data_IF_769150717238
#
_entry.id   IF_769150717238
#
_cell.length_a   1.000
_cell.length_b   1.000
_cell.length_c   1.000
_cell.angle_alpha   90.00
_cell.angle_beta   90.00
_cell.angle_gamma   90.00
#
_symmetry.space_group_name_H-M   'P 1'
#
loop_
_entity.id
_entity.type
_entity.pdbx_description
1 polymer ?
#
# COMPACT_ATOMS: atom_id res chain seq x y z
N UNK A 1 -38.84 32.17 -28.96
CA UNK A 1 -38.42 31.21 -28.97
C UNK A 1 -37.17 31.14 -28.34
N UNK A 2 -37.27 30.45 -26.69
CA UNK A 2 -36.16 30.07 -26.42
C UNK A 2 -34.60 31.22 -25.88
N UNK A 3 -34.63 31.90 -24.84
CA UNK A 3 -33.65 32.46 -24.40
C UNK A 3 -32.73 31.41 -23.74
N UNK A 4 -31.59 31.46 -24.39
CA UNK A 4 -30.19 30.87 -24.31
C UNK A 4 -30.14 31.37 -22.38
N UNK A 5 -30.48 30.10 -21.24
CA UNK A 5 -29.77 31.06 -20.21
C UNK A 5 -27.98 31.41 -20.19
N UNK A 6 -27.73 32.15 -19.44
CA UNK A 6 -26.08 32.59 -19.83
C UNK A 6 -25.42 32.06 -18.63
N UNK A 7 -24.73 31.23 -18.78
CA UNK A 7 -23.50 30.77 -18.15
C UNK A 7 -23.36 30.48 -16.77
N UNK A 8 -23.22 29.43 -16.19
CA UNK A 8 -22.55 28.74 -14.94
C UNK A 8 -20.95 28.71 -14.86
N UNK A 9 -21.01 29.56 -15.25
CA UNK A 9 -19.36 29.96 -15.17
C UNK A 9 -18.62 29.54 -13.48
N UNK A 10 -18.27 28.39 -13.46
CA UNK A 10 -17.38 28.08 -12.35
C UNK A 10 -16.38 28.78 -12.26
N UNK A 11 -16.80 29.70 -11.05
CA UNK A 11 -15.59 30.48 -10.51
C UNK A 11 -13.99 29.77 -9.29
N UNK A 12 -14.25 28.58 -8.97
CA UNK A 12 -13.91 27.63 -7.85
C UNK A 12 -14.12 26.26 -8.32
N UNK A 13 -13.37 25.48 -8.03
CA UNK A 13 -13.05 24.26 -8.48
C UNK A 13 -12.06 23.49 -7.56
N UNK A 14 -12.06 23.10 -6.59
CA UNK A 14 -11.37 22.35 -5.30
C UNK A 14 -12.03 20.43 -5.31
N UNK A 15 -10.99 19.73 -5.17
CA UNK A 15 -10.97 18.64 -4.36
C UNK A 15 -10.09 18.47 -3.21
N UNK A 16 -11.14 17.77 -2.12
CA UNK A 16 -11.16 18.11 -0.82
C UNK A 16 -11.21 16.34 -0.67
N UNK A 17 -10.15 15.78 0.39
CA UNK A 17 -10.46 14.45 1.07
C UNK A 17 -10.78 14.19 2.20
N UNK A 18 -11.59 13.75 2.58
CA UNK A 18 -12.25 13.88 3.98
C UNK A 18 -11.30 12.99 5.14
N UNK A 19 -11.04 13.80 6.42
CA UNK A 19 -10.61 12.58 7.35
C UNK A 19 -10.99 10.94 7.33
N UNK A 20 -12.01 10.68 7.13
CA UNK A 20 -12.63 9.46 7.05
C UNK A 20 -12.45 8.60 8.45
N UNK A 21 -12.13 7.79 8.60
CA UNK A 21 -12.52 6.64 9.54
C UNK A 21 -11.45 5.81 9.27
N UNK A 22 -11.09 5.00 10.49
CA UNK A 22 -9.83 4.23 10.46
C UNK A 22 -10.91 2.93 9.53
N UNK A 23 -10.50 1.83 8.74
CA UNK A 23 -10.96 0.75 7.77
C UNK A 23 -10.21 -0.44 8.21
N UNK A 24 -9.04 -0.08 8.94
CA UNK A 24 -8.16 -1.28 8.65
C UNK A 24 -6.91 -0.92 9.42
N UNK A 25 -5.82 -2.28 8.51
CA UNK A 25 -4.57 -2.14 8.06
C UNK A 25 -4.09 -3.08 7.41
N UNK A 26 -3.35 -2.76 6.65
CA UNK A 26 -2.68 -3.00 5.15
C UNK A 26 -1.32 -3.00 5.58
N UNK A 27 -0.41 -4.62 5.38
CA UNK A 27 0.79 -5.00 5.93
C UNK A 27 1.50 -5.32 4.50
N UNK A 28 2.52 -4.39 4.21
CA UNK A 28 3.68 -5.37 3.21
C UNK A 28 4.59 -5.50 3.71
N UNK A 29 5.37 -7.01 3.60
CA UNK A 29 6.59 -7.67 3.60
C UNK A 29 7.13 -8.09 2.57
N UNK A 30 8.65 -7.64 2.32
CA UNK A 30 9.51 -7.57 1.89
C UNK A 30 10.20 -8.49 2.44
N UNK A 31 10.73 -9.88 1.42
CA UNK A 31 11.60 -10.71 2.15
C UNK A 31 13.04 -10.58 1.32
N UNK A 32 14.09 -10.38 1.84
CA UNK A 32 15.57 -10.30 1.81
C UNK A 32 16.12 -11.80 1.66
N UNK A 33 16.88 -12.41 0.71
CA UNK A 33 17.64 -13.24 0.93
C UNK A 33 18.63 -13.44 1.86
N UNK A 34 19.36 -14.17 2.16
CA UNK A 34 20.60 -14.15 3.61
C UNK A 34 20.99 -13.40 3.24
N UNK A 35 21.70 -12.20 2.42
CA UNK A 35 22.34 -11.64 2.25
C UNK A 35 21.83 -9.72 1.98
N UNK A 36 20.32 -9.99 1.94
CA UNK A 36 19.26 -8.78 1.30
C UNK A 36 18.81 -8.56 3.02
N UNK A 37 17.84 -7.47 3.06
CA UNK A 37 17.33 -6.96 4.26
C UNK A 37 15.57 -7.18 3.54
N UNK A 38 15.53 -7.69 4.98
CA UNK A 38 13.83 -7.65 5.25
C UNK A 38 13.33 -6.17 5.76
N UNK A 39 12.52 -5.63 4.99
CA UNK A 39 11.25 -5.15 5.23
C UNK A 39 9.75 -5.06 5.71
N UNK A 40 9.71 -4.68 6.68
CA UNK A 40 8.24 -4.63 6.76
C UNK A 40 7.58 -3.47 7.02
N UNK A 41 6.02 -2.74 6.55
CA UNK A 41 5.62 -1.77 6.38
C UNK A 41 4.04 -2.07 6.93
N UNK A 42 3.59 -1.08 8.40
CA UNK A 42 2.68 -1.15 8.48
C UNK A 42 1.57 0.18 8.13
N UNK A 43 0.85 0.02 7.72
CA UNK A 43 -0.07 1.42 6.79
C UNK A 43 -1.40 1.15 7.47
N UNK A 44 -1.80 2.13 8.20
CA UNK A 44 -3.31 2.44 8.76
C UNK A 44 -4.23 2.59 7.29
N UNK A 45 -5.36 2.22 7.53
CA UNK A 45 -6.10 2.49 5.92
C UNK A 45 -7.29 3.24 6.65
N UNK A 46 -7.85 4.10 6.04
CA UNK A 46 -8.53 5.13 6.42
C UNK A 46 -9.85 5.09 4.85
N UNK A 47 -11.21 5.12 5.16
CA UNK A 47 -12.13 4.91 4.47
C UNK A 47 -12.56 6.76 4.55
N UNK A 48 -12.25 7.01 3.64
CA UNK A 48 -12.48 8.69 2.75
C UNK A 48 -13.64 9.10 2.07
N UNK A 49 -13.95 10.10 2.08
CA UNK A 49 -14.73 10.30 0.73
C UNK A 49 -13.87 11.58 -0.12
N UNK A 50 -13.88 11.42 -1.52
CA UNK A 50 -13.47 12.68 -2.25
C UNK A 50 -14.30 13.80 -2.90
N UNK A 51 -14.58 14.72 -2.61
CA UNK A 51 -15.23 15.24 -2.73
C UNK A 51 -15.19 16.82 -3.20
N UNK A 52 -15.54 16.63 -4.64
CA UNK A 52 -15.41 18.09 -5.57
C UNK A 52 -16.24 19.01 -4.89
N UNK A 53 -15.84 20.14 -4.77
CA UNK A 53 -16.64 21.24 -4.32
C UNK A 53 -16.58 22.58 -5.62
N UNK A 54 -17.53 23.02 -6.11
CA UNK A 54 -17.98 24.38 -7.26
C UNK A 54 -18.58 24.99 -6.79
N UNK A 55 -17.98 26.21 -6.71
CA UNK A 55 -18.81 27.64 -6.39
C UNK A 55 -18.74 28.05 -7.83
N UNK A 56 -19.92 28.82 -8.54
CA UNK A 56 -20.20 29.28 -9.47
C UNK A 56 -20.77 30.84 -8.87
N UNK A 57 -20.22 31.92 -10.07
CA UNK A 57 -20.46 32.82 -10.29
C UNK A 57 -20.98 33.89 -9.56
N UNK A 58 -22.16 33.60 -9.29
CA UNK A 58 -23.81 33.91 -8.49
C UNK A 58 -24.48 33.28 -7.26
N UNK A 59 -23.46 31.68 -6.79
CA UNK A 59 -24.11 30.95 -6.15
C UNK A 59 -23.16 31.51 -4.54
N UNK A 60 -24.14 31.96 -3.78
CA UNK A 60 -23.00 32.20 -2.66
C UNK A 60 -22.17 31.07 -1.79
N UNK A 61 -22.29 30.32 -2.01
CA UNK A 61 -21.35 28.66 -1.34
C UNK A 61 -21.65 27.97 -2.47
N UNK A 62 -19.83 27.65 -1.90
CA UNK A 62 -19.12 26.31 -2.75
C UNK A 62 -20.74 25.28 -2.93
N UNK A 63 -20.44 24.19 -3.57
CA UNK A 63 -21.34 23.20 -2.98
C UNK A 63 -20.92 22.05 -3.74
N UNK A 64 -20.85 20.84 -2.96
CA UNK A 64 -20.11 19.52 -3.56
C UNK A 64 -21.45 18.78 -4.74
N UNK A 65 -20.24 19.07 -5.63
CA UNK A 65 -20.93 18.68 -6.91
C UNK A 65 -20.72 16.57 -7.22
N UNK A 66 -19.67 16.37 -6.53
CA UNK A 66 -19.59 15.13 -6.36
C UNK A 66 -18.60 14.48 -5.41
N UNK A 67 -19.31 13.11 -5.18
CA UNK A 67 -19.00 12.44 -4.04
C UNK A 67 -18.12 11.07 -4.45
N UNK A 68 -17.23 10.55 -4.00
CA UNK A 68 -16.31 9.29 -4.62
C UNK A 68 -15.73 8.62 -3.65
N UNK A 69 -15.98 7.45 -3.20
CA UNK A 69 -15.06 7.00 -2.16
C UNK A 69 -13.73 6.77 -2.75
N UNK A 70 -12.69 6.57 -1.52
CA UNK A 70 -11.66 6.97 -1.69
C UNK A 70 -10.86 6.51 0.25
N UNK A 71 -9.27 6.07 -0.26
CA UNK A 71 -8.94 5.57 1.03
C UNK A 71 -7.52 6.53 0.96
N UNK A 72 -7.72 6.55 2.02
CA UNK A 72 -5.96 7.22 2.73
C UNK A 72 -5.03 6.12 3.68
N UNK A 73 -3.88 6.23 3.51
CA UNK A 73 -3.10 5.46 4.43
C UNK A 73 -1.97 6.13 4.87
N UNK A 74 -2.28 6.06 5.83
CA UNK A 74 -0.98 6.42 7.03
C UNK A 74 0.33 5.39 7.99
N UNK A 75 1.14 5.50 7.07
CA UNK A 75 2.51 4.38 7.36
C UNK A 75 2.64 4.49 8.85
N UNK A 76 2.29 4.01 9.71
CA UNK A 76 2.00 4.17 11.10
C UNK A 76 3.79 3.67 11.32
N UNK A 77 4.29 2.64 11.02
CA UNK A 77 5.53 2.12 11.34
C UNK A 77 6.04 0.98 9.61
N UNK A 78 7.22 1.32 9.90
CA UNK A 78 8.33 0.84 9.03
C UNK A 78 9.50 0.46 10.06
N UNK A 79 9.85 -1.42 9.50
CA UNK A 79 10.91 -1.55 10.10
C UNK A 79 11.74 -2.47 9.42
N UNK A 80 13.25 -2.58 9.14
CA UNK A 80 13.86 -3.04 8.75
C UNK A 80 14.50 -4.72 9.43
N UNK A 81 14.57 -5.76 9.02
CA UNK A 81 14.94 -6.69 10.16
C UNK A 81 16.69 -7.08 9.79
N UNK A 82 17.31 -7.18 11.00
CA UNK A 82 18.90 -6.95 10.70
C UNK A 82 19.05 -8.76 10.01
N UNK A 83 20.35 -8.34 9.31
CA UNK A 83 20.49 -9.24 8.28
C UNK A 83 20.64 -10.48 8.59
N UNK A 84 20.26 -11.96 8.73
CA UNK A 84 20.65 -13.15 9.25
C UNK A 84 19.74 -13.43 9.79
N UNK A 85 18.33 -12.46 9.72
CA UNK A 85 17.06 -12.55 10.34
C UNK A 85 16.24 -14.28 10.11
N UNK A 86 16.06 -15.10 10.68
CA UNK A 86 15.55 -16.17 10.35
C UNK A 86 14.24 -15.87 9.80
N UNK A 87 13.66 -16.64 8.94
CA UNK A 87 12.36 -16.30 8.63
C UNK A 87 10.77 -17.23 9.47
N UNK A 88 11.42 -17.77 10.56
CA UNK A 88 10.53 -18.27 11.04
C UNK A 88 10.37 -16.92 12.59
N UNK A 89 11.95 -16.69 12.65
CA UNK A 89 11.81 -15.52 14.12
C UNK A 89 11.14 -14.01 12.93
N UNK A 90 11.19 -13.25 11.89
CA UNK A 90 10.43 -12.72 11.18
C UNK A 90 9.06 -13.32 11.12
N UNK A 91 8.46 -14.59 10.46
CA UNK A 91 7.39 -14.85 11.09
C UNK A 91 6.34 -14.88 11.98
N UNK A 92 7.22 -14.85 13.61
CA UNK A 92 6.98 -14.75 14.72
C UNK A 92 6.30 -13.02 14.75
N UNK A 93 7.65 -12.18 14.44
CA UNK A 93 7.93 -11.01 14.89
C UNK A 93 6.58 -10.54 13.82
N UNK A 94 6.11 -11.05 12.66
CA UNK A 94 4.97 -10.17 12.34
C UNK A 94 3.87 -10.48 12.89
N UNK A 95 3.70 -11.80 13.36
CA UNK A 95 2.46 -12.27 14.28
C UNK A 95 2.47 -11.37 15.58
N UNK A 96 3.61 -11.08 15.99
CA UNK A 96 3.12 -10.05 17.40
C UNK A 96 2.71 -8.71 16.67
N UNK A 97 3.37 -8.17 15.93
CA UNK A 97 3.14 -6.82 15.33
C UNK A 97 1.56 -7.04 14.82
N UNK A 98 1.12 -7.58 14.48
CA UNK A 98 -0.31 -7.96 13.73
C UNK A 98 -1.37 -8.38 14.62
N UNK A 99 -0.74 -8.85 15.99
CA UNK A 99 -1.68 -8.94 17.86
C UNK A 99 -1.54 -7.67 18.04
N UNK A 100 -0.85 -7.12 18.10
CA UNK A 100 -0.34 -5.84 18.53
C UNK A 100 -1.28 -4.58 17.87
N UNK A 101 -1.82 -4.67 16.81
CA UNK A 101 -2.81 -3.97 16.05
C UNK A 101 -3.71 -3.30 17.20
N UNK A 102 -4.23 -2.15 17.31
CA UNK A 102 -5.51 -1.86 17.65
C UNK A 102 -6.72 -2.54 16.85
N UNK A 103 -7.98 -3.05 17.86
CA UNK A 103 -9.18 -3.14 16.81
C UNK A 103 -9.43 -2.34 15.51
N UNK A 104 -10.00 -2.84 14.54
CA UNK A 104 -10.64 -1.64 13.52
C UNK A 104 -11.65 -2.64 12.81
N UNK A 105 -12.44 -2.32 12.12
CA UNK A 105 -13.48 -2.55 11.53
C UNK A 105 -13.32 -3.75 10.60
N UNK A 106 -11.84 -3.55 9.65
CA UNK A 106 -11.67 -4.73 8.71
C UNK A 106 -10.83 -5.60 9.72
N UNK A 107 -10.18 -6.60 9.71
CA UNK A 107 -9.26 -7.46 10.00
C UNK A 107 -7.72 -6.77 9.24
N UNK A 108 -6.66 -6.72 10.24
CA UNK A 108 -5.13 -6.56 9.10
C UNK A 108 -5.22 -7.65 8.09
N UNK A 109 -4.70 -7.28 6.45
CA UNK A 109 -4.06 -7.55 5.51
C UNK A 109 -2.57 -7.73 5.33
N UNK A 110 -1.79 -9.09 5.45
CA UNK A 110 -0.53 -9.09 5.22
C UNK A 110 -0.33 -9.81 3.67
N UNK A 111 0.39 -8.82 2.76
CA UNK A 111 0.80 -9.06 1.51
C UNK A 111 2.13 -9.09 1.66
N UNK A 112 3.04 -10.31 1.39
CA UNK A 112 4.29 -11.12 1.30
C UNK A 112 4.90 -11.13 0.11
N UNK A 113 6.58 -10.16 -0.40
CA UNK A 113 6.90 -10.35 -1.59
C UNK A 113 7.68 -11.90 -1.29
N UNK A 114 7.59 -12.72 -2.50
CA UNK A 114 8.02 -14.13 -2.63
C UNK A 114 9.14 -14.88 -3.18
N UNK A 115 9.40 -13.17 -4.33
CA UNK A 115 10.04 -13.16 -5.72
C UNK A 115 11.51 -13.75 -5.32
N UNK A 116 12.42 -13.35 -4.58
CA UNK A 116 13.52 -13.78 -3.92
C UNK A 116 13.46 -14.87 -2.94
N UNK A 117 12.57 -15.12 -2.32
CA UNK A 117 12.92 -16.07 -1.04
C UNK A 117 12.34 -17.57 -1.07
N UNK A 118 11.74 -17.50 -2.60
CA UNK A 118 10.53 -19.13 -3.16
C UNK A 118 9.20 -19.09 -1.86
N UNK A 119 8.64 -20.16 -2.75
CA UNK A 119 7.63 -20.89 -1.92
C UNK A 119 7.53 -21.26 -0.63
N UNK A 120 8.11 -21.97 -0.15
CA UNK A 120 8.53 -22.17 1.17
C UNK A 120 8.63 -21.83 1.99
N UNK A 121 9.22 -20.72 2.30
CA UNK A 121 9.07 -19.48 3.35
C UNK A 121 7.70 -18.99 3.42
N UNK A 122 7.11 -18.51 2.34
CA UNK A 122 5.78 -18.17 2.25
C UNK A 122 4.50 -19.20 2.65
N UNK A 123 5.21 -20.84 2.74
CA UNK A 123 4.05 -21.57 3.10
C UNK A 123 4.46 -22.11 4.77
N UNK A 124 5.57 -21.69 4.79
CA UNK A 124 5.99 -21.57 6.94
C UNK A 124 5.03 -20.59 7.35
N UNK A 125 5.12 -19.54 6.48
CA UNK A 125 3.94 -18.28 7.60
C UNK A 125 2.95 -18.84 7.47
N UNK A 126 1.91 -19.25 6.59
CA UNK A 126 0.79 -19.82 6.64
C UNK A 126 0.67 -21.21 7.48
N UNK A 127 2.05 -21.81 7.81
CA UNK A 127 1.72 -23.06 8.36
C UNK A 127 1.53 -22.42 10.00
N UNK A 128 1.89 -21.10 10.23
CA UNK A 128 2.65 -20.45 11.85
C UNK A 128 1.26 -19.99 11.97
N UNK A 129 -0.09 -19.76 10.89
CA UNK A 129 -1.21 -19.04 10.84
C UNK A 129 -1.46 -17.70 11.03
N UNK A 130 -0.99 -17.57 9.92
CA UNK A 130 -0.74 -15.74 8.64
C UNK A 130 -1.76 -16.02 7.59
N UNK A 131 -2.55 -15.37 7.64
CA UNK A 131 -3.54 -15.18 6.67
C UNK A 131 -3.03 -13.93 5.59
N UNK A 132 -2.28 -14.04 4.46
CA UNK A 132 -1.38 -13.41 3.91
C UNK A 132 -2.03 -13.95 2.50
N UNK A 133 -1.55 -12.86 1.63
CA UNK A 133 -1.42 -12.86 0.14
C UNK A 133 -0.03 -12.90 -0.27
N UNK A 134 0.80 -13.96 -0.96
CA UNK A 134 2.17 -14.15 -1.69
C UNK A 134 2.03 -13.86 -2.80
N UNK A 135 2.97 -12.68 -3.10
CA UNK A 135 2.94 -11.00 -4.02
C UNK A 135 4.04 -11.86 -5.11
N UNK A 136 4.09 -12.28 -6.18
CA UNK A 136 5.07 -12.18 -6.81
C UNK A 136 5.55 -11.06 -7.63
N UNK A 137 6.35 -10.68 -7.94
CA UNK A 137 6.73 -9.02 -8.38
C UNK A 137 7.60 -9.73 -9.69
N UNK A 138 7.02 -9.24 -10.56
CA UNK A 138 7.15 -9.50 -12.26
C UNK A 138 7.67 -8.62 -12.50
N UNK A 139 8.70 -8.73 -14.33
CA UNK A 139 8.60 -7.52 -14.90
C UNK A 139 7.88 -7.52 -15.81
N UNK A 140 6.49 -7.95 -15.90
CA UNK A 140 5.38 -8.14 -17.12
C UNK A 140 4.44 -6.82 -17.27
N UNK A 141 3.55 -6.64 -17.47
CA UNK A 141 2.87 -5.39 -17.85
C UNK A 141 1.51 -5.64 -16.98
N UNK A 142 0.79 -7.14 -16.74
CA UNK A 142 -0.57 -7.32 -16.74
C UNK A 142 -0.60 -7.91 -14.85
N UNK A 143 -1.12 -7.40 -13.62
CA UNK A 143 -1.54 -7.78 -12.62
C UNK A 143 -2.75 -9.30 -12.88
N UNK A 144 -2.10 -10.32 -12.59
CA UNK A 144 -2.60 -11.24 -12.72
C UNK A 144 -2.91 -12.27 -11.33
N UNK A 145 -4.18 -12.42 -10.69
CA UNK A 145 -3.84 -13.31 -8.94
C UNK A 145 -4.47 -14.73 -9.07
N UNK A 146 -3.82 -15.36 -9.56
CA UNK A 146 -4.19 -16.90 -9.84
C UNK A 146 -5.23 -17.54 -8.68
N UNK A 147 -5.33 -16.76 -7.64
CA UNK A 147 -6.01 -17.60 -6.40
C UNK A 147 -6.47 -16.04 -5.18
N UNK A 148 -7.26 -16.02 -4.60
CA UNK A 148 -7.52 -15.36 -3.15
C UNK A 148 -6.07 -15.14 -2.10
N UNK A 149 -5.18 -16.14 -2.28
CA UNK A 149 -3.95 -15.76 -1.65
C UNK A 149 -2.86 -15.53 -2.25
N UNK A 150 -2.53 -15.51 -3.76
CA UNK A 150 -1.70 -15.21 -4.74
C UNK A 150 -1.74 -14.08 -5.82
N UNK A 151 -0.79 -13.61 -5.89
CA UNK A 151 -0.94 -12.49 -6.73
C UNK A 151 0.39 -12.05 -7.55
N UNK A 152 0.36 -11.93 -8.90
CA UNK A 152 1.43 -11.69 -9.66
C UNK A 152 1.54 -10.34 -9.89
N UNK A 153 2.74 -9.52 -9.33
CA UNK A 153 2.07 -7.98 -9.88
C UNK A 153 3.39 -7.63 -10.51
N UNK A 154 3.13 -6.76 -11.81
CA UNK A 154 4.23 -6.13 -12.51
C UNK A 154 5.29 -5.23 -11.31
N UNK A 155 6.22 -5.14 -11.18
CA UNK A 155 6.84 -4.00 -10.26
C UNK A 155 6.39 -2.53 -10.51
N UNK A 156 6.33 -2.09 -12.03
CA UNK A 156 5.71 -0.70 -12.13
C UNK A 156 4.15 -0.77 -11.72
N UNK A 157 3.40 -1.68 -11.08
CA UNK A 157 1.74 -1.32 -11.60
C UNK A 157 2.05 -0.90 -9.21
N UNK A 158 3.08 -1.40 -8.68
CA UNK A 158 3.45 -1.40 -7.39
C UNK A 158 3.94 0.16 -7.19
N UNK A 159 4.64 0.42 -8.26
CA UNK A 159 5.21 1.63 -8.05
C UNK A 159 4.34 2.82 -8.24
N UNK A 160 3.58 2.38 -9.04
CA UNK A 160 2.13 3.63 -10.00
C UNK A 160 1.18 3.67 -8.56
N UNK A 161 0.83 2.41 -8.10
CA UNK A 161 -0.17 2.74 -6.77
C UNK A 161 0.38 3.60 -5.56
N UNK A 162 1.84 4.06 -5.58
CA UNK A 162 2.76 4.27 -4.66
C UNK A 162 2.37 5.86 -4.81
N UNK A 163 2.91 6.16 -6.45
CA UNK A 163 2.74 7.36 -7.11
C UNK A 163 1.55 8.19 -7.02
N UNK A 164 0.39 6.99 -7.43
CA UNK A 164 -1.05 7.92 -7.31
C UNK A 164 -0.93 8.00 -5.85
N UNK A 165 -1.28 7.49 -4.75
CA UNK A 165 -1.49 7.36 -3.55
C UNK A 165 -0.68 9.04 -3.16
N UNK A 166 0.60 9.32 -3.59
CA UNK A 166 1.39 10.45 -3.35
C UNK A 166 0.53 11.64 -4.14
N UNK A 167 -0.03 11.58 -5.49
CA UNK A 167 -0.12 12.59 -5.88
C UNK A 167 -1.72 13.06 -5.35
N UNK A 168 -2.16 12.46 -5.49
CA UNK A 168 -3.35 12.85 -4.67
C UNK A 168 -3.75 12.79 -3.42
N UNK A 169 -2.45 13.27 -2.46
CA UNK A 169 -2.28 13.23 -1.36
C UNK A 169 -3.11 12.34 -0.25
N UNK A 170 -3.00 11.20 -0.52
CA UNK A 170 -3.61 9.66 0.36
C UNK A 170 -2.95 8.92 1.04
N UNK A 171 -0.94 9.41 0.89
CA UNK A 171 -0.61 9.07 1.69
C UNK A 171 0.49 9.69 2.46
N UNK A 172 0.33 9.58 3.80
CA UNK A 172 0.77 10.08 5.11
C UNK A 172 2.12 9.38 5.55
N UNK A 173 3.04 10.24 6.09
CA UNK A 173 4.00 9.48 6.73
C UNK A 173 3.94 9.97 8.34
N UNK A 174 3.46 9.09 9.26
CA UNK A 174 3.73 9.54 10.63
C UNK A 174 5.24 9.96 11.28
N UNK A 175 5.31 10.90 11.59
CA UNK A 175 6.69 11.89 12.33
C UNK A 175 7.04 10.63 13.25
N UNK A 176 6.61 9.77 14.14
CA UNK A 176 7.01 9.26 15.11
C UNK A 176 7.56 7.77 14.60
N UNK A 177 9.32 7.41 14.24
CA UNK A 177 9.91 6.29 14.49
C UNK A 177 11.27 6.75 13.32
N UNK A 178 12.58 6.42 14.19
CA UNK A 178 13.43 6.49 13.44
C UNK A 178 13.62 5.92 12.38
N UNK A 179 12.56 4.79 11.62
CA UNK A 179 12.76 4.12 10.61
C UNK A 179 11.76 4.88 9.62
N UNK A 180 11.10 6.35 9.88
CA UNK A 180 10.58 6.92 9.20
C UNK A 180 11.44 7.83 8.21
N UNK A 181 12.63 8.44 8.93
CA UNK A 181 13.24 9.12 8.74
C UNK A 181 14.20 8.19 7.56
N UNK A 182 14.76 7.26 6.83
CA UNK A 182 15.57 6.29 6.28
C UNK A 182 14.06 6.18 5.21
N UNK A 183 12.89 5.74 5.69
CA UNK A 183 12.08 5.86 4.61
C UNK A 183 12.16 6.83 3.47
N UNK A 184 11.49 8.15 4.57
CA UNK A 184 11.61 9.25 3.80
C UNK A 184 12.64 9.54 2.37
N UNK A 185 14.17 9.14 2.84
CA UNK A 185 15.49 8.87 1.99
C UNK A 185 14.98 8.27 0.87
N UNK A 186 14.86 7.21 1.39
CA UNK A 186 14.50 6.31 0.45
C UNK A 186 13.24 6.49 -0.92
N UNK A 187 12.66 6.69 -0.04
CA UNK A 187 11.45 7.13 -1.25
C UNK A 187 11.33 8.41 -1.67
N UNK A 188 12.46 9.71 -1.00
CA UNK A 188 12.82 10.94 -2.18
C UNK A 188 13.96 10.35 -3.36
N UNK A 189 15.11 9.24 -2.80
CA UNK A 189 15.65 9.06 -4.34
C UNK A 189 14.77 8.26 -5.09
N UNK A 190 13.56 7.36 -4.73
CA UNK A 190 12.80 6.62 -5.65
C UNK A 190 12.21 7.47 -6.46
N UNK A 191 11.66 9.09 -6.08
CA UNK A 191 10.94 9.77 -6.87
C UNK A 191 12.45 10.64 -7.47
N UNK A 192 13.00 11.37 -7.56
CA UNK A 192 14.61 11.68 -7.94
C UNK A 192 14.88 10.35 -9.48
N UNK A 193 15.04 8.92 -9.15
CA UNK A 193 15.39 8.34 -10.12
C UNK A 193 14.00 8.29 -11.58
N UNK A 194 12.86 8.24 -11.09
CA UNK A 194 11.91 8.41 -11.70
C UNK A 194 11.70 9.39 -12.60
N UNK A 195 12.70 10.48 -11.66
CA UNK A 195 11.94 11.87 -12.82
C UNK A 195 13.45 11.76 -13.74
N UNK A 196 14.33 11.75 -13.17
CA UNK A 196 15.70 11.20 -14.23
C UNK A 196 15.58 10.29 -15.63
N UNK A 197 14.86 9.42 -15.51
CA UNK A 197 14.73 8.47 -16.61
C UNK A 197 13.41 8.44 -17.03
N UNK A 198 12.93 9.60 -17.50
CA UNK A 198 11.39 10.24 -17.78
C UNK A 198 10.77 9.25 -18.80
N UNK A 199 11.56 8.52 -19.88
CA UNK A 199 10.33 7.31 -20.83
C UNK A 199 10.61 6.45 -20.72
N UNK A 200 12.71 5.95 -20.42
CA UNK A 200 12.98 4.53 -20.38
C UNK A 200 13.72 4.00 -19.38
N UNK A 201 12.88 2.52 -19.54
CA UNK A 201 13.91 1.09 -18.71
C UNK A 201 13.43 1.52 -16.81
N UNK A 202 12.44 0.17 -16.74
CA UNK A 202 12.22 -0.15 -15.80
C UNK A 202 13.66 -1.30 -15.12
N UNK A 203 14.42 -1.18 -15.25
CA UNK A 203 15.76 -1.73 -15.05
C UNK A 203 16.85 -0.90 -14.05
N UNK A 204 16.62 0.22 -13.69
CA UNK A 204 17.19 1.37 -12.70
C UNK A 204 16.68 0.93 -10.86
N UNK A 205 15.86 0.41 -11.18
CA UNK A 205 15.21 -0.45 -9.54
C UNK A 205 16.03 -1.06 -8.90
N UNK A 206 16.81 -1.32 -9.57
CA UNK A 206 17.91 -2.36 -8.33
C UNK A 206 19.26 -1.51 -8.20
N UNK A 207 19.55 -0.30 -8.54
CA UNK A 207 20.41 0.65 -8.36
C UNK A 207 20.12 1.63 -7.24
N UNK A 208 19.42 0.56 -6.30
CA UNK A 208 19.56 1.72 -4.78
C UNK A 208 20.11 0.53 -3.65
N UNK A 209 20.97 1.63 -2.75
CA UNK A 209 21.83 0.88 -1.61
C UNK A 209 20.68 -0.03 -0.72
N UNK A 210 19.15 0.86 -0.76
CA UNK A 210 18.70 -0.07 -0.30
C UNK A 210 17.03 0.35 -0.28
N UNK A 211 16.17 -0.35 -1.26
CA UNK A 211 15.09 -0.01 -1.74
C UNK A 211 13.58 -1.17 -0.99
N UNK A 212 14.26 -1.46 -0.23
CA UNK A 212 13.49 -2.37 0.55
C UNK A 212 12.16 -1.78 1.17
N UNK A 213 12.22 -0.83 2.42
CA UNK A 213 11.33 -0.08 3.28
C UNK A 213 10.25 0.71 1.59
N UNK A 214 10.42 0.71 0.55
CA UNK A 214 10.17 1.33 -0.31
C UNK A 214 8.89 0.40 -1.01
N UNK A 215 9.40 -1.00 -1.18
CA UNK A 215 8.82 -2.02 -1.81
C UNK A 215 7.92 -2.63 -0.81
N UNK A 216 8.34 -2.81 0.32
CA UNK A 216 7.34 -3.31 1.23
C UNK A 216 6.14 -1.93 1.49
N UNK A 217 6.01 -0.80 1.35
CA UNK A 217 5.48 0.17 1.60
C UNK A 217 4.72 0.15 -0.22
N UNK A 218 5.23 0.08 -1.04
CA UNK A 218 4.33 -0.30 -2.01
C UNK A 218 3.75 -1.21 -1.88
N UNK A 219 3.78 -2.59 -1.57
CA UNK A 219 3.08 -3.57 -1.17
C UNK A 219 2.24 -3.24 -0.38
N UNK A 220 2.36 -2.78 0.77
CA UNK A 220 0.88 -2.28 1.24
C UNK A 220 -0.23 -1.53 0.80
N UNK A 221 0.49 -0.01 -0.11
CA UNK A 221 -0.41 0.75 -0.55
C UNK A 221 -1.40 -0.46 -1.75
N UNK A 222 -0.53 -0.73 -2.05
CA UNK A 222 -1.14 -1.66 -3.68
C UNK A 222 -2.36 -3.02 -2.84
N UNK A 223 -1.94 -3.45 -1.92
CA UNK A 223 -2.74 -4.62 -1.17
C UNK A 223 -3.91 -3.63 -0.90
N UNK A 224 -4.10 -2.57 -0.34
CA UNK A 224 -4.91 -2.21 0.48
C UNK A 224 -5.93 -1.31 -0.28
N UNK A 225 -5.11 -1.18 -1.56
CA UNK A 225 -5.68 -0.66 -3.24
C UNK A 225 -6.84 -1.59 -3.91
N UNK A 226 -6.15 -2.78 -3.80
CA UNK A 226 -6.91 -4.35 -4.23
C UNK A 226 -8.17 -4.41 -3.45
N UNK A 227 -8.14 -4.14 -1.79
CA UNK A 227 -9.33 -4.46 -1.16
C UNK A 227 -9.06 -6.21 -0.71
N UNK A 228 -8.35 -6.64 -1.12
CA UNK A 228 -7.63 -7.95 -0.60
C UNK A 228 -7.81 -8.53 0.36
N UNK A 229 -8.80 -9.76 1.09
CA UNK A 229 -8.91 -10.02 2.71
C UNK A 229 -8.35 -11.07 2.62
N UNK A 230 -7.15 -11.78 3.16
CA UNK A 230 -6.71 -12.45 3.48
C UNK A 230 -7.48 -13.44 4.37
N UNK A 231 -7.59 -14.92 4.00
CA UNK A 231 -8.52 -15.88 5.07
C UNK A 231 -7.87 -16.58 5.53
N UNK A 232 -7.67 -16.40 7.16
CA UNK A 232 -7.15 -17.36 7.44
C UNK A 232 -7.57 -18.65 6.86
N UNK A 233 -6.24 -20.05 7.04
CA UNK A 233 -6.42 -20.94 6.89
C UNK A 233 -7.98 -21.98 7.77
N UNK A 234 -8.66 -22.49 6.31
CA UNK A 234 -9.42 -23.21 7.25
C UNK A 234 -9.03 -24.25 7.91
N UNK A 235 -8.59 -24.62 8.92
CA UNK A 235 -8.36 -25.79 9.56
C UNK A 235 -10.00 -26.80 10.00
N UNK A 236 -9.21 -27.68 9.35
CA UNK A 236 -10.41 -28.52 9.35
C UNK A 236 -10.25 -29.38 10.76
N UNK A 237 -11.21 -28.93 11.61
CA UNK A 237 -10.99 -29.64 13.11
C UNK A 237 -11.64 -31.18 12.53
N UNK A 238 -10.64 -32.06 12.37
CA UNK A 238 -11.05 -33.58 12.65
C UNK A 238 -11.69 -33.39 13.41
N UNK A 239 -13.26 -33.76 13.70
CA UNK A 239 -13.64 -34.12 14.64
C UNK A 239 -13.27 -35.74 15.49
N UNK A 240 -13.10 -35.33 16.92
CA UNK A 240 -13.00 -36.83 17.82
C UNK A 240 -14.03 -37.15 17.82
#
# INVERSE_FOLDING_TARGET
MGVISPGHKVVEDRRVITEGHLDGYSIGLDLGKSQDFTAICVAEVFLCERQRWQKLQFEPLAQIVQRRVTWRYRIRNVHRYPRGTSYPDIARSVRNVMGQLPAAPVPPALFVDRTGVGAPVVDTMREMGLALVGVSITGGAKVNKPNPREANVPKSVLASALDIAFAEDRLELTSQASASEALKSELQGFRVKKTAHGNETMEAWREGIHDDLVLATALAVWGGEQRIRPRQPVQWSMGR
#
